data_IF_742609086825
#
_entry.id   IF_742609086825
#
_cell.length_a   1.000
_cell.length_b   1.000
_cell.length_c   1.000
_cell.angle_alpha   90.00
_cell.angle_beta   90.00
_cell.angle_gamma   90.00
#
_symmetry.space_group_name_H-M   'P 1'
#
loop_
_entity.id
_entity.type
_entity.pdbx_description
1 polymer ?
#
# COMPACT_ATOMS: atom_id res chain seq x y z
N UNK A 1 4.02 12.54 -12.22
CA UNK A 1 5.45 11.86 -11.13
C UNK A 1 4.36 11.38 -9.95
N UNK A 2 3.17 11.46 -9.50
CA UNK A 2 2.73 10.36 -8.24
C UNK A 2 1.77 9.29 -8.83
N UNK A 3 0.88 9.68 -9.94
CA UNK A 3 0.80 8.35 -10.70
C UNK A 3 1.54 7.52 -11.05
N UNK A 4 2.34 8.48 -11.91
CA UNK A 4 3.18 6.92 -12.70
C UNK A 4 4.10 6.62 -11.42
N UNK A 5 4.32 6.68 -9.97
CA UNK A 5 5.32 6.05 -9.51
C UNK A 5 4.04 5.07 -8.57
N UNK A 6 2.61 5.47 -8.67
CA UNK A 6 1.54 4.43 -7.91
C UNK A 6 2.05 3.13 -9.47
N UNK A 7 1.81 3.85 -10.72
CA UNK A 7 1.82 2.81 -11.51
C UNK A 7 3.17 1.80 -11.99
N UNK A 8 4.00 2.30 -11.70
CA UNK A 8 5.65 1.68 -11.52
C UNK A 8 5.14 0.23 -10.58
N UNK A 9 4.62 0.75 -9.52
CA UNK A 9 4.36 0.58 -8.28
C UNK A 9 3.71 -1.20 -8.62
N UNK A 10 2.41 -0.45 -9.02
CA UNK A 10 1.84 -2.09 -9.69
C UNK A 10 2.01 -2.58 -10.57
N UNK A 11 3.30 -2.05 -11.14
CA UNK A 11 3.24 -3.09 -12.45
C UNK A 11 4.70 -3.38 -11.73
N UNK A 12 5.38 -3.22 -11.00
CA UNK A 12 6.53 -4.05 -9.76
C UNK A 12 6.53 -5.39 -9.44
N UNK A 13 4.98 -4.96 -8.86
CA UNK A 13 3.70 -6.08 -7.81
C UNK A 13 3.40 -7.16 -8.39
N UNK A 14 2.60 -6.36 -9.73
CA UNK A 14 2.21 -7.61 -10.77
C UNK A 14 3.45 -8.94 -11.36
N UNK A 15 4.38 -8.17 -11.42
CA UNK A 15 5.15 -8.84 -11.88
C UNK A 15 5.32 -9.78 -10.53
N UNK A 16 6.06 -9.58 -9.75
CA UNK A 16 6.79 -9.95 -8.37
C UNK A 16 5.58 -11.32 -8.02
N UNK A 17 4.31 -11.36 -8.66
CA UNK A 17 3.32 -12.36 -7.64
C UNK A 17 2.56 -12.89 -9.28
N UNK A 18 3.68 -13.04 -10.15
CA UNK A 18 2.95 -13.50 -11.54
C UNK A 18 3.03 -15.51 -11.34
N UNK A 19 3.96 -15.88 -10.30
CA UNK A 19 4.06 -17.22 -10.01
C UNK A 19 2.11 -17.80 -9.25
N UNK A 20 1.10 -17.32 -9.12
CA UNK A 20 -0.36 -17.35 -8.94
C UNK A 20 -1.02 -17.70 -7.64
N UNK A 21 0.25 -17.83 -6.52
CA UNK A 21 -0.46 -17.37 -5.26
C UNK A 21 0.32 -17.04 -4.08
N UNK A 22 -0.78 -16.12 -3.44
CA UNK A 22 0.10 -14.97 -2.84
C UNK A 22 -0.31 -15.15 -1.61
N UNK A 23 0.84 -15.28 -0.30
CA UNK A 23 0.41 -16.01 0.69
C UNK A 23 0.04 -14.35 1.51
N UNK A 24 -0.63 -14.54 2.76
CA UNK A 24 -1.12 -13.05 2.98
C UNK A 24 0.06 -12.43 4.07
N UNK A 25 1.41 -13.38 4.27
CA UNK A 25 2.73 -11.95 4.77
C UNK A 25 3.16 -11.67 3.22
N UNK A 26 2.98 -11.96 2.24
CA UNK A 26 3.82 -11.17 1.01
C UNK A 26 2.58 -10.72 0.51
N UNK A 27 1.42 -10.21 0.75
CA UNK A 27 0.46 -9.11 0.55
C UNK A 27 0.89 -8.41 2.07
N UNK A 28 1.05 -8.55 3.23
CA UNK A 28 1.29 -7.54 4.39
C UNK A 28 2.43 -7.09 3.87
N UNK A 29 3.59 -7.84 3.58
CA UNK A 29 4.80 -7.20 3.01
C UNK A 29 4.96 -6.51 1.53
N UNK A 30 3.75 -6.28 0.65
CA UNK A 30 3.91 -5.53 -0.49
C UNK A 30 3.11 -4.07 0.16
N UNK A 31 1.91 -4.32 0.78
CA UNK A 31 1.38 -3.28 1.15
C UNK A 31 2.34 -2.46 2.22
N UNK A 32 3.21 -2.84 2.67
CA UNK A 32 3.81 -1.84 3.81
C UNK A 32 5.32 -1.66 2.69
N UNK A 33 5.83 -2.67 2.05
CA UNK A 33 6.84 -1.26 0.88
C UNK A 33 6.15 -0.35 0.32
N UNK A 34 4.59 -0.53 -0.32
CA UNK A 34 4.41 0.20 -0.96
C UNK A 34 3.73 1.14 -0.22
N UNK A 35 3.58 1.73 1.16
CA UNK A 35 3.51 2.39 1.87
C UNK A 35 4.62 3.47 2.10
N UNK A 36 5.91 2.62 2.44
CA UNK A 36 7.30 3.92 2.60
C UNK A 36 7.48 4.44 0.89
N UNK A 37 7.17 3.80 -0.06
CA UNK A 37 7.64 4.40 -1.39
C UNK A 37 6.72 5.61 -1.79
N UNK A 38 5.17 5.74 -1.27
CA UNK A 38 4.06 6.37 -1.51
C UNK A 38 4.36 7.63 -0.64
N UNK A 39 4.66 7.08 0.31
CA UNK A 39 4.85 8.55 1.67
C UNK A 39 6.19 9.35 0.65
N UNK A 40 7.23 8.66 0.35
CA UNK A 40 8.12 9.14 0.26
C UNK A 40 8.46 9.93 -1.69
N UNK A 41 7.26 9.57 -2.13
CA UNK A 41 6.69 10.72 -3.18
C UNK A 41 5.85 11.56 -2.68
N UNK A 42 5.01 11.27 -2.19
CA UNK A 42 3.76 12.12 -1.24
C UNK A 42 4.31 13.55 -0.35
N UNK A 43 5.82 13.56 -0.03
CA UNK A 43 6.58 14.19 0.90
C UNK A 43 6.90 15.15 -0.31
N UNK A 44 7.14 14.94 -1.63
CA UNK A 44 7.33 16.13 -2.59
C UNK A 44 6.34 17.08 -3.14
N UNK A 45 5.16 16.57 -2.45
CA UNK A 45 3.94 17.08 -3.02
C UNK A 45 3.65 18.74 -2.33
N UNK A 46 3.58 19.54 -2.98
CA UNK A 46 3.09 20.86 -2.45
C UNK A 46 1.58 21.26 -1.74
N UNK A 47 1.54 19.86 -0.45
CA UNK A 47 0.38 19.87 -0.01
C UNK A 47 0.50 19.99 1.63
N UNK A 48 -0.49 20.16 2.12
CA UNK A 48 -0.20 19.51 3.49
C UNK A 48 -0.34 18.46 4.03
N UNK A 49 0.43 18.21 5.46
CA UNK A 49 0.24 16.60 6.00
C UNK A 49 -1.24 15.63 5.70
N UNK A 50 -2.49 16.83 6.30
CA UNK A 50 -3.32 15.64 5.76
C UNK A 50 -4.03 15.41 4.47
N UNK A 51 -3.80 16.37 4.10
CA UNK A 51 -3.56 16.41 2.53
C UNK A 51 -2.66 15.04 1.73
N UNK A 52 -1.73 14.97 2.14
CA UNK A 52 -0.71 14.31 1.57
C UNK A 52 -0.91 12.63 2.13
N UNK A 53 -1.87 12.41 3.74
CA UNK A 53 -1.87 11.44 3.99
C UNK A 53 -2.91 10.24 3.32
N UNK A 54 -4.24 11.48 3.00
CA UNK A 54 -5.35 11.10 2.18
C UNK A 54 -4.82 10.79 0.66
N UNK A 55 -4.21 11.19 -0.24
CA UNK A 55 -3.62 11.05 -1.46
C UNK A 55 -2.68 9.57 -1.34
N UNK A 56 -2.11 9.39 -0.05
CA UNK A 56 -1.67 8.36 -0.25
C UNK A 56 -2.36 7.08 0.52
N UNK A 57 -3.40 7.74 0.91
CA UNK A 57 -4.47 6.01 1.19
C UNK A 57 -5.25 5.98 -0.02
N UNK A 58 -5.66 7.02 -0.82
CA UNK A 58 -6.26 6.80 -2.21
C UNK A 58 -5.66 5.64 -2.95
N UNK A 59 -4.64 6.37 -2.84
CA UNK A 59 -3.29 5.46 -3.49
C UNK A 59 -3.21 4.19 -3.51
N UNK A 60 -3.21 3.70 -2.24
CA UNK A 60 -3.13 2.29 -1.51
C UNK A 60 -4.17 1.22 -1.78
N UNK A 61 -5.36 2.07 -1.60
CA UNK A 61 -6.71 1.65 -2.42
C UNK A 61 -6.25 1.29 -3.52
N UNK A 62 -6.13 1.42 -4.66
CA UNK A 62 -5.59 1.86 -6.14
C UNK A 62 -4.50 0.25 -6.67
N UNK A 63 -4.07 0.87 -5.22
CA UNK A 63 -2.71 -0.66 -5.39
C UNK A 63 -3.15 -1.84 -5.12
N UNK A 64 -4.22 -2.08 -3.67
CA UNK A 64 -4.49 -3.19 -3.54
C UNK A 64 -5.59 -3.36 -4.27
N UNK A 65 -6.39 -2.63 -5.03
CA UNK A 65 -7.72 -3.22 -6.05
C UNK A 65 -6.64 -3.99 -7.38
N UNK A 66 -5.87 -2.96 -7.46
CA UNK A 66 -5.19 -3.68 -8.54
C UNK A 66 -4.15 -5.05 -8.06
N UNK A 67 -3.75 -4.92 -7.59
CA UNK A 67 -2.42 -6.06 -7.15
C UNK A 67 -2.84 -7.23 -6.48
N UNK A 68 -4.01 -7.36 -5.31
CA UNK A 68 -3.85 -7.83 -4.08
C UNK A 68 -5.52 -8.12 -5.12
N UNK A 69 -6.32 -7.22 -4.91
CA UNK A 69 -7.26 -7.89 -6.06
C UNK A 69 -7.90 -9.18 -6.36
N UNK A 70 -7.10 -8.95 -7.55
CA UNK A 70 -7.37 -10.15 -8.52
C UNK A 70 -7.15 -11.59 -8.19
N UNK A 71 -6.04 -11.85 -7.08
CA UNK A 71 -5.61 -13.13 -6.66
C UNK A 71 -6.47 -13.74 -5.34
N UNK A 72 -6.53 -15.50 -6.14
CA UNK A 72 -7.51 -15.78 -4.94
C UNK A 72 -6.48 -16.25 -3.71
N UNK A 73 -7.21 -15.96 -2.64
CA UNK A 73 -6.24 -15.86 -1.43
C UNK A 73 -6.34 -18.02 -1.46
N UNK A 74 -5.11 -17.85 -0.79
CA UNK A 74 -4.92 -19.70 -1.03
C UNK A 74 -6.07 -20.33 0.32
N UNK A 75 -6.85 -21.45 0.45
CA UNK A 75 -7.63 -21.56 1.40
C UNK A 75 -8.55 -20.88 1.82
N UNK A 76 -9.22 -19.67 0.85
CA UNK A 76 -10.56 -19.24 0.94
C UNK A 76 -11.69 -19.87 0.14
N UNK A 77 -12.73 -20.32 0.46
CA UNK A 77 -13.58 -21.05 -0.71
C UNK A 77 -14.57 -19.25 -1.45
N UNK A 78 -14.52 -19.86 -2.55
CA UNK A 78 -14.96 -18.76 -3.56
C UNK A 78 -16.60 -17.85 -2.82
N UNK A 79 -17.85 -18.57 -2.23
CA UNK A 79 -18.27 -18.41 -1.52
C UNK A 79 -18.76 -17.53 -0.29
N UNK A 80 -17.58 -17.75 0.29
CA UNK A 80 -17.32 -16.15 1.66
C UNK A 80 -15.97 -15.13 1.03
N UNK A 81 -15.34 -15.37 -0.39
CA UNK A 81 -14.41 -15.01 -0.98
C UNK A 81 -14.89 -13.10 -0.84
N UNK A 82 -16.07 -12.87 -1.27
CA UNK A 82 -16.42 -11.75 -1.81
C UNK A 82 -16.26 -10.37 0.11
N UNK A 83 -16.38 -11.63 0.94
CA UNK A 83 -16.48 -11.07 2.38
C UNK A 83 -15.23 -11.51 2.75
N UNK A 84 -14.13 -11.76 2.34
CA UNK A 84 -13.17 -12.33 3.08
C UNK A 84 -12.15 -10.87 2.30
N UNK A 85 -12.38 -10.76 1.15
CA UNK A 85 -11.31 -9.88 0.27
C UNK A 85 -11.97 -8.53 1.06
N UNK A 86 -13.33 -8.26 1.25
CA UNK A 86 -13.46 -6.87 1.83
C UNK A 86 -12.94 -6.25 3.13
N UNK A 87 -13.04 -7.33 3.94
CA UNK A 87 -12.77 -7.61 4.98
C UNK A 87 -11.05 -7.36 5.21
N UNK A 88 -10.37 -8.09 4.38
CA UNK A 88 -8.65 -8.11 4.47
C UNK A 88 -8.21 -6.53 3.49
N UNK A 89 -9.10 -6.14 2.79
CA UNK A 89 -8.97 -4.67 2.12
C UNK A 89 -9.03 -3.88 3.56
N UNK A 90 -10.16 -3.80 4.17
CA UNK A 90 -10.35 -2.61 5.45
C UNK A 90 -8.80 -3.23 6.26
N UNK A 91 -8.51 -4.10 6.43
CA UNK A 91 -7.78 -4.67 7.16
C UNK A 91 -6.18 -4.08 6.99
N UNK A 92 -6.35 -3.93 5.51
CA UNK A 92 -4.43 -3.91 4.77
C UNK A 92 -4.55 -2.01 5.04
N UNK A 93 -6.38 -1.42 4.68
CA UNK A 93 -6.48 -0.12 4.54
C UNK A 93 -5.87 0.70 6.35
N UNK A 94 -6.06 0.01 7.40
CA UNK A 94 -6.16 0.22 8.77
C UNK A 94 -4.74 0.12 9.00
N UNK A 95 -4.45 -0.76 8.48
CA UNK A 95 -2.54 -1.30 8.98
C UNK A 95 -1.73 -0.63 8.24
N UNK A 96 -2.40 0.33 6.91
CA UNK A 96 -1.41 1.07 5.84
C UNK A 96 -1.45 2.65 6.85
N UNK A 97 -2.95 3.19 7.43
CA UNK A 97 -3.25 3.85 7.95
C UNK A 97 -2.29 4.24 8.91
N UNK A 98 -1.64 3.11 10.01
CA UNK A 98 -0.79 2.86 10.95
C UNK A 98 1.01 3.45 10.80
N UNK A 99 0.87 2.50 9.29
CA UNK A 99 2.03 2.33 9.36
C UNK A 99 2.33 3.98 8.04
N UNK A 100 1.49 4.78 8.00
CA UNK A 100 1.43 6.00 7.19
C UNK A 100 2.02 7.00 7.85
N UNK A 101 1.12 6.93 8.99
CA UNK A 101 1.78 7.47 10.34
C UNK A 101 3.00 7.08 11.22
N UNK A 102 3.65 6.23 11.04
CA UNK A 102 4.71 5.78 11.01
C UNK A 102 6.23 6.06 10.06
N UNK A 103 5.68 5.93 8.92
CA UNK A 103 6.70 6.69 8.38
C UNK A 103 6.97 7.37 8.40
N UNK A 104 5.70 8.55 8.52
CA UNK A 104 5.77 10.40 8.16
C UNK A 104 6.88 10.82 9.40
N UNK A 105 6.14 10.12 11.18
CA UNK A 105 6.83 10.36 12.25
C UNK A 105 8.71 9.87 12.09
N UNK A 106 8.86 8.59 11.18
CA UNK A 106 10.34 8.56 11.13
C UNK A 106 10.56 9.30 10.12
N UNK A 107 10.12 9.96 9.28
CA UNK A 107 10.35 10.96 8.48
C UNK A 107 10.73 11.99 9.19
N UNK A 108 10.19 12.58 10.31
CA UNK A 108 10.20 14.00 10.97
C UNK A 108 11.31 13.95 11.81
N UNK A 109 11.37 12.22 12.56
CA UNK A 109 12.60 11.81 13.09
C UNK A 109 13.76 11.65 12.78
N UNK A 110 13.84 11.66 11.34
CA UNK A 110 15.18 11.62 10.66
C UNK A 110 15.11 13.46 9.86
N UNK A 111 15.14 14.56 10.50
CA UNK A 111 15.28 15.59 10.65
C UNK A 111 16.15 15.63 12.03
N UNK A 112 16.98 15.13 11.73
CA UNK A 112 18.49 15.35 12.44
C UNK A 112 19.02 16.06 11.73
N UNK A 113 18.90 17.61 11.47
CA UNK A 113 20.38 19.10 10.55
C UNK A 113 21.39 17.77 10.28
N UNK A 114 21.98 17.65 9.12
CA UNK A 114 23.11 17.40 8.10
C UNK A 114 22.96 16.39 7.10
N UNK A 115 22.71 16.46 6.14
CA UNK A 115 23.89 17.37 5.65
C UNK A 115 23.66 18.73 5.44
#
# INVERSE_FOLDING_TARGET
MFQEALDRLIAKYKDALSDGSVSLWEIVGLVQAAVIELVGVAQKLPHTGPEKKQIVLLALEQFIDAVIVPYDLPYVPNFIEPAVDGAIKKSLLSLASTLIDRAVESFKQVDWSVW
#
